data_IF_611489269203
#
_entry.id   IF_611489269203
#
_cell.length_a   1.000
_cell.length_b   1.000
_cell.length_c   1.000
_cell.angle_alpha   90.00
_cell.angle_beta   90.00
_cell.angle_gamma   90.00
#
_symmetry.space_group_name_H-M   'P 1'
#
loop_
_entity.id
_entity.type
_entity.pdbx_description
1 polymer ?
#
# COMPACT_ATOMS: atom_id res chain seq x y z
N UNK A 1 -9.10 -6.22 -11.89
CA UNK A 1 -8.06 -6.38 -10.69
C UNK A 1 -8.43 -4.83 -10.32
N UNK A 2 -9.01 -5.04 -8.65
CA UNK A 2 -8.55 -3.49 -7.99
C UNK A 2 -7.46 -3.05 -7.92
N UNK A 3 -6.85 -1.89 -7.73
CA UNK A 3 -5.80 -1.49 -7.03
C UNK A 3 -6.22 -0.73 -5.84
N UNK A 4 -5.42 -1.38 -4.66
CA UNK A 4 -5.81 -1.13 -3.48
C UNK A 4 -5.65 0.03 -3.14
N UNK A 5 -4.37 0.83 -3.78
CA UNK A 5 -3.99 2.07 -3.62
C UNK A 5 -5.01 3.12 -3.82
N UNK A 6 -5.63 2.96 -5.00
CA UNK A 6 -6.23 3.99 -5.41
C UNK A 6 -7.85 3.63 -5.03
N UNK A 7 -8.11 2.48 -4.73
CA UNK A 7 -9.17 2.34 -3.65
C UNK A 7 -9.43 3.13 -2.25
N UNK A 8 -8.39 2.53 -1.60
CA UNK A 8 -7.54 3.37 -0.70
C UNK A 8 -7.64 4.91 -0.36
N UNK A 9 -7.20 5.79 -1.19
CA UNK A 9 -7.54 6.85 -1.56
C UNK A 9 -8.76 7.11 -1.62
N UNK A 10 -9.50 6.76 -2.49
CA UNK A 10 -11.26 7.53 -3.07
C UNK A 10 -11.48 7.17 -1.95
N UNK A 11 -11.50 5.97 -0.79
CA UNK A 11 -12.29 5.77 0.08
C UNK A 11 -12.40 6.22 1.44
N UNK A 12 -10.85 6.52 1.67
CA UNK A 12 -10.08 7.11 2.96
C UNK A 12 -9.09 8.49 2.53
N UNK A 13 -9.54 9.15 1.99
CA UNK A 13 -8.53 10.27 1.41
C UNK A 13 -7.44 11.09 2.50
N UNK A 14 -7.96 11.03 3.80
CA UNK A 14 -6.96 11.19 4.59
C UNK A 14 -6.42 10.07 5.41
N UNK A 15 -6.52 9.01 5.13
CA UNK A 15 -5.89 7.63 5.87
C UNK A 15 -6.87 7.71 7.12
N UNK A 16 -7.86 8.01 7.77
CA UNK A 16 -8.45 7.88 8.89
C UNK A 16 -8.57 6.32 9.49
N UNK A 17 -9.05 5.99 8.39
CA UNK A 17 -9.51 4.57 8.93
C UNK A 17 -8.19 4.35 8.69
N UNK A 18 -7.24 4.11 8.40
CA UNK A 18 -6.19 3.48 8.00
C UNK A 18 -5.29 3.55 9.67
N UNK A 19 -5.28 5.03 9.78
CA UNK A 19 -4.77 5.19 11.16
C UNK A 19 -5.39 5.02 12.69
N UNK A 20 -6.52 4.65 12.46
CA UNK A 20 -7.90 3.85 13.79
C UNK A 20 -7.30 2.49 13.98
N UNK A 21 -7.11 1.85 12.22
CA UNK A 21 -6.87 0.21 12.79
C UNK A 21 -5.37 -0.16 12.47
N UNK A 22 -4.63 0.42 12.41
CA UNK A 22 -3.03 0.70 11.96
C UNK A 22 -2.56 1.65 13.05
N UNK A 23 -2.13 1.58 13.85
CA UNK A 23 -1.68 2.37 15.09
C UNK A 23 -0.01 2.69 14.56
N UNK A 24 0.25 2.03 14.25
CA UNK A 24 1.91 2.06 13.99
C UNK A 24 2.07 2.87 12.60
N UNK A 25 0.90 3.45 12.32
CA UNK A 25 0.48 4.56 10.74
C UNK A 25 0.15 5.49 11.54
N UNK A 26 -0.23 5.67 12.61
CA UNK A 26 -0.71 6.61 13.29
C UNK A 26 -0.35 8.54 12.55
N UNK A 27 1.00 8.65 12.79
CA UNK A 27 1.85 9.85 12.54
C UNK A 27 2.51 9.95 11.25
N UNK A 28 2.44 8.78 9.98
CA UNK A 28 2.32 9.10 8.84
C UNK A 28 1.61 10.43 8.40
N UNK A 29 2.64 11.22 7.55
CA UNK A 29 2.13 11.83 6.68
C UNK A 29 0.41 11.62 5.78
N UNK A 30 -0.71 12.65 5.21
CA UNK A 30 -1.69 12.36 4.33
C UNK A 30 -1.41 11.85 3.05
N UNK A 31 -0.13 12.80 2.69
CA UNK A 31 0.75 12.30 1.34
C UNK A 31 0.53 10.73 1.21
N UNK A 32 1.55 9.90 2.37
CA UNK A 32 1.99 8.87 2.17
C UNK A 32 1.31 7.84 2.95
N UNK A 33 0.05 8.35 3.70
CA UNK A 33 -0.70 7.24 4.39
C UNK A 33 -1.23 5.98 3.55
N UNK A 34 -1.41 6.37 2.31
CA UNK A 34 -1.99 5.07 1.29
C UNK A 34 -0.30 4.57 0.82
N UNK A 35 0.83 4.91 0.85
CA UNK A 35 1.61 4.41 0.33
C UNK A 35 2.97 4.52 1.32
N UNK A 36 3.13 3.79 2.25
CA UNK A 36 3.85 4.71 3.18
C UNK A 36 5.70 3.71 2.96
N UNK A 37 5.38 2.82 2.04
CA UNK A 37 7.03 2.13 1.38
C UNK A 37 7.53 3.19 0.71
N UNK A 38 6.79 4.54 -0.03
CA UNK A 38 7.55 5.77 -0.76
C UNK A 38 8.35 6.81 0.24
N UNK A 39 7.94 6.29 1.72
CA UNK A 39 8.59 7.41 2.39
C UNK A 39 10.34 7.32 2.37
N UNK A 40 11.03 8.35 2.17
CA UNK A 40 12.20 7.89 2.36
C UNK A 40 12.89 7.88 4.18
N UNK A 41 13.64 7.68 4.57
CA UNK A 41 14.19 7.24 5.48
C UNK A 41 14.43 8.22 6.52
N UNK A 42 14.29 9.68 6.34
CA UNK A 42 13.79 11.00 7.01
C UNK A 42 12.33 11.44 7.03
N UNK A 43 11.70 10.86 6.54
CA UNK A 43 10.08 10.71 6.36
C UNK A 43 9.86 9.76 7.71
N UNK A 44 10.24 8.38 7.47
CA UNK A 44 9.80 7.56 8.01
C UNK A 44 10.54 7.77 9.79
N UNK A 45 11.27 8.10 9.59
CA UNK A 45 11.89 8.53 11.23
C UNK A 45 10.93 9.57 11.78
N UNK A 46 10.66 10.88 10.96
CA UNK A 46 9.43 11.84 11.47
C UNK A 46 8.37 11.46 12.24
N UNK A 47 7.94 10.05 10.70
CA UNK A 47 6.50 9.24 11.07
C UNK A 47 6.93 8.58 12.18
N UNK A 48 7.60 8.58 13.00
CA UNK A 48 7.97 7.29 13.88
C UNK A 48 7.68 5.57 13.55
N UNK A 49 8.34 5.35 12.42
CA UNK A 49 7.53 4.03 11.59
C UNK A 49 8.45 3.90 10.72
N UNK A 50 9.32 2.81 10.87
CA UNK A 50 10.51 2.39 9.99
C UNK A 50 9.95 1.41 8.96
N UNK A 51 9.62 1.10 7.78
CA UNK A 51 9.53 0.23 6.99
C UNK A 51 10.13 -0.77 7.08
N UNK A 52 9.76 -2.11 6.54
CA UNK A 52 10.49 -3.36 7.15
C UNK A 52 10.71 -3.94 8.46
N UNK A 53 10.13 -2.82 9.37
CA UNK A 53 10.62 -3.09 10.79
C UNK A 53 9.10 -3.24 11.62
N UNK A 54 8.55 -1.63 11.92
CA UNK A 54 7.54 -1.20 12.22
C UNK A 54 6.16 -1.23 11.15
N UNK A 55 6.13 -1.45 10.37
CA UNK A 55 5.10 -1.75 9.02
C UNK A 55 5.90 -2.46 7.86
N UNK A 56 5.87 -3.78 7.40
CA UNK A 56 6.34 -3.54 6.37
C UNK A 56 5.98 -3.33 5.09
N UNK A 57 7.35 -3.69 4.17
CA UNK A 57 7.01 -3.60 2.66
C UNK A 57 5.87 -3.87 2.09
N UNK A 58 4.97 -3.60 0.92
CA UNK A 58 5.02 -4.64 0.13
C UNK A 58 5.25 -6.26 -0.25
N UNK A 59 4.32 -6.77 0.01
CA UNK A 59 4.82 -8.13 -0.40
C UNK A 59 4.74 -8.67 -1.65
N UNK A 60 4.43 -7.99 -2.27
CA UNK A 60 4.21 -7.51 -4.18
C UNK A 60 3.88 -6.92 -5.23
N UNK A 61 5.02 -6.79 -5.93
CA UNK A 61 4.30 -5.51 -6.99
C UNK A 61 3.29 -5.38 -7.38
N UNK A 62 2.77 -4.33 -7.35
CA UNK A 62 1.05 -4.70 -7.99
C UNK A 62 1.05 -4.39 -9.27
N UNK A 63 2.13 -3.81 -10.12
CA UNK A 63 2.10 -3.82 -11.57
C UNK A 63 2.02 -5.73 -11.98
N UNK A 64 2.92 -5.92 -11.32
CA UNK A 64 3.39 -7.55 -11.88
C UNK A 64 2.21 -8.38 -10.94
N UNK A 65 1.62 -8.05 -10.33
CA UNK A 65 0.21 -9.43 -9.57
C UNK A 65 -0.96 -9.15 -10.68
N UNK A 66 -0.98 -7.97 -10.62
CA UNK A 66 -2.42 -7.52 -12.12
C UNK A 66 -1.24 -8.47 -13.56
N UNK A 67 -0.62 -8.12 -13.92
CA UNK A 67 -0.11 -8.78 -15.43
C UNK A 67 -0.24 -10.15 -15.16
N UNK A 68 0.08 -10.56 -14.13
CA UNK A 68 0.52 -12.50 -13.52
C UNK A 68 -0.72 -13.04 -13.63
N UNK A 69 -2.12 -12.17 -13.00
CA UNK A 69 -3.11 -12.44 -13.17
C UNK A 69 -3.67 -12.68 -14.17
N UNK A 70 -3.77 -11.56 -15.05
CA UNK A 70 -4.77 -11.82 -16.66
C UNK A 70 -3.71 -12.36 -17.38
N UNK A 71 -2.64 -13.07 -16.89
CA UNK A 71 -2.29 -13.70 -18.09
C UNK A 71 -2.47 -15.35 -17.59
N UNK A 72 -2.67 -15.23 -16.36
CA UNK A 72 -3.18 -16.78 -15.97
C UNK A 72 -4.98 -17.09 -16.64
N UNK A 73 -5.70 -15.74 -16.43
CA UNK A 73 -7.02 -15.92 -16.56
C UNK A 73 -7.31 -15.73 -18.48
N UNK A 74 -6.47 -15.60 -18.97
CA UNK A 74 -6.07 -15.59 -20.62
C UNK A 74 -5.90 -16.57 -21.28
N UNK A 75 -5.41 -17.80 -20.40
CA UNK A 75 -4.94 -18.96 -20.95
C UNK A 75 -6.01 -20.03 -19.90
N UNK A 76 -6.42 -19.71 -18.82
CA UNK A 76 -7.48 -20.81 -18.53
C UNK A 76 -9.00 -20.54 -18.92
N UNK A 77 -9.07 -19.41 -20.03
CA UNK A 77 -9.94 -19.53 -21.10
C UNK A 77 -10.30 -19.65 -22.46
N UNK A 78 -8.34 -19.81 -22.90
CA UNK A 78 -8.30 -20.67 -24.03
C UNK A 78 -6.91 -21.49 -23.65
N UNK A 79 -7.59 -22.84 -23.13
CA UNK A 79 -6.74 -23.87 -22.76
C UNK A 79 -6.11 -24.51 -24.03
#
# INVERSE_FOLDING_TARGET
IFNPVTQSQKFDPNGEYIRRWLPELRHVPDQSIHTPWKMDLAQQRAASCLIGKDYPEPIIDLKFSRQRTLEAYKNAKNP
#
